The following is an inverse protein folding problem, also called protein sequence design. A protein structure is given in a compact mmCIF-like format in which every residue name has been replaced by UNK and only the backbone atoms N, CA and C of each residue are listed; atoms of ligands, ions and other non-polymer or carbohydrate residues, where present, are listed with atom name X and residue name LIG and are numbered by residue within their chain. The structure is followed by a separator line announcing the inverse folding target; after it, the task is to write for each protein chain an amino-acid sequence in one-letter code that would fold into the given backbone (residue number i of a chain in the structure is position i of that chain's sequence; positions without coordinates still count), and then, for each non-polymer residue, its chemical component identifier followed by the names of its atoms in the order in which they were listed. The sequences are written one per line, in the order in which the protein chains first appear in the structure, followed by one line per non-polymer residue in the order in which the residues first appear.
data_IF_579719804187
#
_entry.id   IF_579719804187
#
_cell.length_a   1.000
_cell.length_b   1.000
_cell.length_c   1.000
_cell.angle_alpha   90.00
_cell.angle_beta   90.00
_cell.angle_gamma   90.00
#
_symmetry.space_group_name_H-M   'P 1'
#
loop_
_entity.id
_entity.type
_entity.pdbx_description
1 polymer ?
#
# COMPACT_ATOMS: atom_id res chain seq x y z
N UNK A 1 -48.86 -41.52 44.46
CA UNK A 1 -48.61 -42.26 44.37
C UNK A 1 -47.36 -42.63 42.75
N UNK A 2 -46.40 -42.61 43.34
CA UNK A 2 -45.17 -43.25 43.77
C UNK A 2 -44.89 -44.23 42.94
N UNK A 3 -43.66 -44.30 42.17
CA UNK A 3 -43.05 -45.39 41.22
C UNK A 3 -42.58 -44.71 39.99
N UNK A 4 -41.74 -43.75 39.78
CA UNK A 4 -40.51 -44.46 40.76
C UNK A 4 -39.38 -45.16 39.86
N UNK A 5 -38.29 -45.64 39.66
CA UNK A 5 -37.12 -46.60 38.88
C UNK A 5 -36.82 -46.92 37.89
N UNK A 6 -36.19 -46.82 36.69
CA UNK A 6 -34.82 -46.61 36.68
C UNK A 6 -34.79 -46.84 35.35
N UNK A 7 -33.01 -46.25 35.10
CA UNK A 7 -31.46 -45.88 35.67
C UNK A 7 -30.64 -45.40 34.70
N UNK A 8 -29.85 -44.75 34.77
CA UNK A 8 -28.73 -44.96 33.97
C UNK A 8 -28.61 -44.80 32.57
N UNK A 9 -27.64 -43.75 31.60
CA UNK A 9 -26.41 -43.13 32.22
C UNK A 9 -25.83 -41.82 31.33
N UNK A 10 -24.63 -41.46 31.90
CA UNK A 10 -23.92 -40.30 30.75
C UNK A 10 -24.42 -39.24 30.38
N UNK A 11 -24.08 -37.82 31.18
CA UNK A 11 -22.72 -37.17 31.38
C UNK A 11 -22.50 -36.35 30.39
N UNK A 12 -22.68 -35.07 31.01
CA UNK A 12 -22.08 -33.83 30.65
C UNK A 12 -21.39 -33.47 28.82
N UNK A 13 -21.98 -32.43 28.34
CA UNK A 13 -21.54 -31.71 27.83
C UNK A 13 -19.73 -31.67 26.48
N UNK A 14 -20.15 -31.92 25.50
CA UNK A 14 -19.02 -31.59 24.74
C UNK A 14 -19.11 -31.46 23.31
N UNK A 15 -20.72 -30.76 22.99
CA UNK A 15 -20.95 -31.00 21.85
C UNK A 15 -19.99 -29.72 21.46
N UNK A 16 -19.48 -29.94 20.30
CA UNK A 16 -18.74 -29.39 19.08
C UNK A 16 -19.21 -28.31 18.30
N UNK A 17 -19.62 -27.28 18.78
CA UNK A 17 -19.32 -25.91 17.16
C UNK A 17 -18.94 -26.77 15.97
N UNK A 18 -19.50 -27.53 15.19
CA UNK A 18 -19.32 -28.40 14.07
C UNK A 18 -20.01 -27.36 13.04
N UNK A 19 -19.59 -26.37 12.99
CA UNK A 19 -20.26 -25.46 11.51
C UNK A 19 -20.01 -25.94 10.16
N UNK A 20 -21.58 -27.02 10.15
CA UNK A 20 -21.72 -27.32 9.53
C UNK A 20 -21.94 -26.32 7.88
N UNK A 21 -20.49 -26.39 7.00
CA UNK A 21 -20.79 -25.68 5.96
C UNK A 21 -21.56 -26.14 4.72
N UNK A 22 -23.10 -25.78 4.60
CA UNK A 22 -23.83 -26.11 4.32
C UNK A 22 -23.67 -25.63 2.62
N UNK A 23 -23.13 -26.70 1.86
CA UNK A 23 -22.69 -26.60 0.24
C UNK A 23 -24.31 -26.42 -0.03
N UNK A 24 -25.04 -25.34 -0.30
CA UNK A 24 -25.91 -24.98 -0.94
C UNK A 24 -25.67 -24.67 -2.56
N UNK A 25 -25.87 -25.95 -3.87
CA UNK A 25 -25.71 -25.64 -5.20
C UNK A 25 -25.76 -24.29 -5.06
N UNK A 26 -24.49 -23.43 -5.96
CA UNK A 26 -24.39 -22.10 -6.34
C UNK A 26 -25.31 -21.81 -7.34
N UNK A 27 -26.25 -21.14 -7.38
CA UNK A 27 -26.94 -20.61 -7.67
C UNK A 27 -26.09 -20.16 -9.56
N UNK A 28 -26.65 -20.87 -10.92
CA UNK A 28 -26.44 -21.46 -12.13
C UNK A 28 -26.28 -19.84 -12.51
N UNK A 29 -26.88 -19.12 -12.52
CA UNK A 29 -26.58 -17.61 -13.07
C UNK A 29 -25.64 -16.89 -12.25
N UNK A 30 -25.38 -17.17 -11.35
CA UNK A 30 -24.34 -16.87 -10.01
C UNK A 30 -23.04 -17.61 -10.97
N UNK A 31 -23.05 -19.08 -11.31
CA UNK A 31 -21.59 -19.83 -11.91
C UNK A 31 -21.37 -19.14 -13.09
N UNK A 32 -22.55 -18.58 -14.20
CA UNK A 32 -22.38 -18.40 -15.28
C UNK A 32 -22.06 -16.72 -15.07
N UNK A 33 -22.03 -15.95 -14.14
CA UNK A 33 -21.49 -14.64 -14.12
C UNK A 33 -20.01 -14.37 -13.61
N UNK A 34 -19.72 -15.85 -12.61
CA UNK A 34 -18.14 -15.68 -12.04
C UNK A 34 -17.41 -16.22 -13.04
N UNK A 35 -17.73 -17.42 -14.00
CA UNK A 35 -17.08 -18.04 -15.63
C UNK A 35 -17.10 -16.37 -16.55
N UNK A 36 -18.02 -15.86 -16.81
CA UNK A 36 -18.13 -15.17 -17.63
C UNK A 36 -16.66 -13.66 -16.94
N UNK A 37 -16.54 -13.67 -15.65
CA UNK A 37 -15.90 -12.43 -14.84
C UNK A 37 -14.46 -13.45 -14.91
N UNK A 38 -14.15 -14.75 -15.02
CA UNK A 38 -12.98 -15.95 -15.37
C UNK A 38 -12.67 -15.25 -16.92
N UNK A 39 -13.23 -15.86 -17.67
CA UNK A 39 -13.34 -15.07 -18.86
C UNK A 39 -12.66 -14.33 -19.52
N UNK A 40 -13.46 -12.82 -18.82
CA UNK A 40 -12.95 -11.38 -19.04
C UNK A 40 -11.53 -11.18 -18.78
N UNK A 41 -11.55 -11.44 -17.35
CA UNK A 41 -10.26 -11.16 -17.15
C UNK A 41 -8.77 -12.60 -17.89
N UNK A 42 -8.92 -13.58 -18.18
CA UNK A 42 -8.45 -14.42 -19.03
C UNK A 42 -8.23 -13.49 -20.31
N UNK A 43 -9.04 -13.00 -21.08
CA UNK A 43 -8.81 -12.63 -22.37
C UNK A 43 -7.94 -11.14 -21.89
N UNK A 44 -8.72 -10.10 -21.21
CA UNK A 44 -7.21 -8.92 -20.24
C UNK A 44 -5.92 -9.35 -20.02
N UNK A 45 -5.79 -10.73 -19.53
CA UNK A 45 -4.44 -11.10 -18.93
C UNK A 45 -3.55 -11.63 -20.24
N UNK A 46 -4.36 -12.06 -21.15
CA UNK A 46 -3.99 -12.22 -22.70
C UNK A 46 -3.33 -11.58 -23.49
N UNK A 47 -4.06 -9.80 -23.46
CA UNK A 47 -3.95 -8.74 -23.56
C UNK A 47 -2.50 -8.23 -23.13
N UNK A 48 -2.34 -8.14 -21.82
CA UNK A 48 -2.06 -6.80 -20.60
C UNK A 48 -0.22 -7.86 -20.87
N UNK A 49 -0.38 -9.67 -20.53
CA UNK A 49 1.14 -10.22 -20.36
C UNK A 49 1.35 -10.23 -21.67
N UNK A 50 1.03 -9.87 -23.10
CA UNK A 50 2.17 -9.97 -23.93
C UNK A 50 2.44 -9.07 -24.30
N UNK A 51 3.68 -8.59 -24.14
CA UNK A 51 4.74 -7.29 -23.89
C UNK A 51 4.00 -6.89 -25.71
N UNK A 52 4.23 -7.99 -27.12
CA UNK A 52 4.32 -7.29 -27.80
C UNK A 52 2.79 -6.60 -28.65
N UNK A 53 1.78 -7.12 -27.62
CA UNK A 53 0.58 -6.59 -28.09
C UNK A 53 0.31 -5.84 -27.19
N UNK A 54 1.01 -5.44 -26.24
CA UNK A 54 0.93 -4.03 -24.85
C UNK A 54 1.47 -2.88 -26.11
N UNK A 55 2.73 -3.13 -26.80
CA UNK A 55 3.07 -1.85 -26.91
C UNK A 55 2.67 -1.59 -28.77
N UNK A 56 2.83 -2.78 -29.75
CA UNK A 56 2.26 -2.53 -30.87
C UNK A 56 1.37 -3.37 -31.39
N UNK A 57 0.10 -3.69 -30.44
CA UNK A 57 -0.77 -4.63 -31.04
C UNK A 57 -1.77 -3.18 -31.94
N UNK A 58 -2.00 -3.84 -33.55
CA UNK A 58 -3.01 -3.50 -33.68
C UNK A 58 -3.81 -4.52 -34.80
N UNK A 59 -5.30 -4.23 -34.80
CA UNK A 59 -5.57 -4.77 -35.54
C UNK A 59 -5.90 -4.95 -37.19
N UNK A 60 -5.01 -5.45 -37.54
CA UNK A 60 -5.02 -5.27 -38.78
C UNK A 60 -6.29 -6.34 -40.16
N UNK A 61 -7.07 -6.95 -39.60
CA UNK A 61 -7.69 -7.26 -39.94
C UNK A 61 -9.51 -5.92 -40.17
N UNK A 62 -9.60 -5.02 -39.09
CA UNK A 62 -10.19 -4.24 -39.01
C UNK A 62 -9.19 -3.11 -40.00
N UNK A 63 -8.71 -2.80 -39.93
CA UNK A 63 -7.40 -1.41 -40.49
C UNK A 63 -7.66 -1.82 -42.31
N UNK A 64 -7.72 -3.48 -42.74
CA UNK A 64 -7.99 -3.62 -44.00
C UNK A 64 -9.10 -3.52 -44.04
N UNK A 65 -10.25 -3.70 -43.24
CA UNK A 65 -11.52 -3.51 -43.73
C UNK A 65 -12.18 -1.93 -44.10
N UNK A 66 -11.36 -1.20 -43.20
CA UNK A 66 -11.91 0.25 -43.03
C UNK A 66 -10.92 0.96 -44.43
N UNK A 67 -10.04 0.24 -44.71
CA UNK A 67 -9.66 0.48 -46.23
C UNK A 67 -10.11 0.35 -47.64
N UNK A 68 -10.40 -0.95 -47.49
CA UNK A 68 -11.41 -1.65 -48.56
C UNK A 68 -12.85 -0.81 -48.65
N UNK A 69 -13.05 -0.54 -47.33
CA UNK A 69 -15.04 0.03 -47.20
C UNK A 69 -14.40 1.73 -47.82
N UNK A 70 -13.21 2.64 -47.89
CA UNK A 70 -13.07 3.69 -47.86
C UNK A 70 -13.05 3.50 -49.59
N UNK A 71 -12.23 2.15 -50.24
CA UNK A 71 -12.09 2.59 -51.27
C UNK A 71 -13.25 2.20 -52.25
N UNK A 72 -14.15 1.39 -51.62
CA UNK A 72 -15.95 1.56 -51.88
C UNK A 72 -16.57 3.08 -52.16
N UNK A 73 -16.11 3.68 -51.26
CA UNK A 73 -16.97 5.19 -51.16
C UNK A 73 -16.53 5.99 -52.09
N UNK A 74 -14.87 6.13 -52.30
CA UNK A 74 -13.83 6.89 -53.63
C UNK A 74 -14.39 6.26 -54.50
N UNK A 75 -14.56 4.99 -54.82
CA UNK A 75 -15.21 4.53 -55.98
C UNK A 75 -16.67 5.17 -56.29
N UNK A 76 -17.68 5.05 -55.95
CA UNK A 76 -19.27 5.31 -55.89
C UNK A 76 -19.10 6.96 -55.87
N UNK A 77 -18.23 7.81 -55.01
CA UNK A 77 -17.76 9.03 -55.78
C UNK A 77 -17.35 9.55 -56.89
N UNK A 78 -16.91 8.53 -57.05
CA UNK A 78 -16.02 8.96 -58.42
C UNK A 78 -17.35 8.39 -59.72
N UNK A 79 -18.32 7.59 -59.24
CA UNK A 79 -19.03 7.42 -60.41
C UNK A 79 -20.66 8.21 -60.53
N UNK A 80 -20.71 8.47 -59.14
CA UNK A 80 -21.54 9.99 -59.29
C UNK A 80 -20.67 11.30 -59.89
N UNK A 81 -19.53 11.62 -59.53
CA UNK A 81 -18.75 12.42 -60.10
C UNK A 81 -19.38 12.24 -61.81
N UNK A 82 -18.88 11.46 -62.34
CA UNK A 82 -18.65 11.35 -63.26
C UNK A 82 -20.33 11.53 -64.74
N UNK A 83 -21.60 10.61 -63.62
CA UNK A 83 -22.78 10.51 -63.81
C UNK A 83 -23.38 12.42 -63.86
N UNK A 84 -22.52 12.82 -62.52
CA UNK A 84 -23.14 14.67 -63.21
C UNK A 84 -22.30 15.51 -64.38
N UNK A 85 -21.20 14.90 -64.54
CA UNK A 85 -20.17 15.36 -65.53
C UNK A 85 -21.20 15.34 -66.99
N UNK A 86 -21.54 14.25 -66.88
CA UNK A 86 -22.38 13.82 -68.32
C UNK A 86 -24.10 14.37 -68.54
N UNK A 87 -24.27 14.69 -67.53
CA UNK A 87 -25.44 15.68 -67.18
C UNK A 87 -25.70 17.15 -67.39
N UNK A 88 -24.18 17.66 -67.04
CA UNK A 88 -23.52 18.87 -67.46
C UNK A 88 -23.70 19.09 -68.98
N UNK A 89 -22.64 18.27 -69.42
CA UNK A 89 -22.52 17.89 -70.77
C UNK A 89 -24.03 18.39 -71.91
N UNK A 90 -24.74 17.49 -71.11
CA UNK A 90 -26.07 16.95 -72.00
C UNK A 90 -26.77 18.48 -71.84
N UNK A 91 -26.57 19.18 -71.09
CA UNK A 91 -27.14 20.37 -70.52
C UNK A 91 -26.81 21.80 -71.12
N UNK A 92 -25.89 21.54 -71.36
CA UNK A 92 -24.84 22.78 -72.40
C UNK A 92 -25.20 22.27 -73.95
N UNK A 93 -25.35 21.17 -74.28
CA UNK A 93 -25.77 20.93 -75.49
C UNK A 93 -27.06 21.58 -75.87
N UNK A 94 -28.24 21.10 -74.68
CA UNK A 94 -29.17 21.63 -74.94
C UNK A 94 -29.17 23.47 -74.98
N UNK A 95 -28.78 23.81 -73.97
CA UNK A 95 -28.72 25.58 -74.13
C UNK A 95 -28.33 25.97 -75.67
N UNK A 96 -26.68 25.63 -76.40
CA UNK A 96 -26.03 25.56 -77.30
C UNK A 96 -27.77 25.66 -78.49
N UNK A 97 -27.98 24.36 -78.66
CA UNK A 97 -29.19 24.22 -79.49
C UNK A 97 -30.67 25.62 -79.26
N UNK A 98 -30.78 25.74 -78.21
CA UNK A 98 -31.88 26.67 -77.42
C UNK A 98 -31.35 27.95 -78.54
N UNK A 99 -30.08 28.42 -78.06
CA UNK A 99 -29.15 29.82 -78.61
C UNK A 99 -29.78 29.39 -80.09
N UNK A 100 -29.34 28.29 -81.37
CA UNK A 100 -29.25 28.60 -81.84
C UNK A 100 -30.28 28.89 -83.01
N UNK A 101 -31.51 28.25 -82.51
CA UNK A 101 -32.93 28.21 -82.28
C UNK A 101 -33.55 29.82 -82.67
N UNK A 102 -33.39 30.35 -80.87
CA UNK A 102 -33.30 31.80 -80.78
C UNK A 102 -32.42 32.63 -82.17
N UNK A 103 -31.57 32.27 -82.16
CA UNK A 103 -30.73 33.03 -83.61
C UNK A 103 -31.40 33.43 -84.65
N UNK A 104 -31.97 32.16 -84.98
CA UNK A 104 -32.46 31.88 -86.04
C UNK A 104 -33.43 32.48 -86.00
N UNK A 105 -34.64 32.80 -85.09
CA UNK A 105 -35.92 33.54 -85.21
C UNK A 105 -35.77 34.81 -84.97
N UNK A 106 -34.84 35.21 -84.36
CA UNK A 106 -34.52 36.43 -84.42
C UNK A 106 -33.93 37.02 -86.50
N UNK A 107 -33.38 36.61 -86.69
CA UNK A 107 -32.75 36.53 -88.39
C UNK A 107 -34.04 36.39 -88.97
N UNK A 108 -35.41 35.62 -88.90
CA UNK A 108 -36.36 35.77 -89.67
C UNK A 108 -36.70 36.52 -89.65
N UNK A 109 -37.44 37.10 -87.88
CA UNK A 109 -38.08 38.45 -87.66
C UNK A 109 -37.48 39.55 -88.57
N UNK A 110 -36.13 39.70 -88.84
CA UNK A 110 -35.18 41.03 -89.10
C UNK A 110 -35.53 40.59 -90.43
N UNK A 111 -35.33 39.83 -91.41
CA UNK A 111 -35.51 40.01 -92.85
C UNK A 111 -37.18 39.43 -92.99
N UNK A 112 -38.14 39.58 -92.49
CA UNK A 112 -39.25 39.98 -92.46
C UNK A 112 -39.44 41.83 -92.37
N UNK A 113 -39.48 42.28 -91.35
CA UNK A 113 -39.25 43.52 -91.39
C UNK A 113 -38.34 43.86 -92.43
N UNK A 114 -37.27 43.81 -92.81
CA UNK A 114 -36.58 44.53 -93.76
C UNK A 114 -37.56 44.07 -95.01
N UNK A 115 -37.94 43.14 -95.55
CA UNK A 115 -39.21 43.10 -96.93
C UNK A 115 -40.26 43.80 -96.66
N UNK A 116 -41.29 44.09 -95.39
CA UNK A 116 -41.77 44.97 -95.68
C UNK A 116 -41.61 46.49 -95.26
N UNK A 117 -40.30 46.60 -94.58
CA UNK A 117 -39.92 48.15 -95.53
C UNK A 117 -40.04 48.21 -97.05
N UNK A 118 -38.83 47.06 -97.90
CA UNK A 118 -38.97 47.99 -98.80
C UNK A 118 -40.02 47.57 -100.09
N UNK A 119 -40.94 46.67 -98.95
CA UNK A 119 -42.41 46.76 -100.00
C UNK A 119 -43.49 47.87 -99.64
N UNK A 120 -43.60 48.91 -98.83
CA UNK A 120 -44.42 48.84 -98.30
C UNK A 120 -44.41 50.23 -97.92
N UNK A 121 -42.75 50.96 -97.39
CA UNK A 121 -42.43 52.02 -96.94
C UNK A 121 -41.47 52.64 -98.17
N UNK A 122 -41.63 52.69 -99.33
CA UNK A 122 -40.51 52.90 -100.60
C UNK A 122 -41.39 54.60 -100.59
N UNK A 123 -40.81 55.41 -100.38
CA UNK A 123 -40.91 56.83 -101.03
C UNK A 123 -41.93 57.47 -101.53
N UNK A 124 -42.21 56.57 -102.86
CA UNK A 124 -42.95 56.62 -103.90
C UNK A 124 -44.30 56.46 -103.90
N UNK A 125 -44.55 55.81 -102.93
CA UNK A 125 -45.81 55.62 -102.31
C UNK A 125 -46.47 55.93 -100.52
N UNK A 126 -45.87 57.39 -100.94
CA UNK A 126 -46.62 57.95 -99.51
C UNK A 126 -47.60 58.81 -100.79
N UNK A 127 -48.92 59.29 -99.31
CA UNK A 127 -49.46 59.87 -100.48
C UNK A 127 -49.84 61.16 -100.43
N UNK A 128 -48.55 62.08 -99.73
CA UNK A 128 -48.09 63.40 -99.59
C UNK A 128 -46.93 63.60 -100.73
N UNK A 129 -46.63 62.59 -101.54
CA UNK A 129 -45.38 62.77 -102.46
C UNK A 129 -45.58 63.68 -103.68
N UNK A 130 -46.91 64.13 -103.89
CA UNK A 130 -47.11 65.60 -104.55
C UNK A 130 -46.31 66.50 -103.67
N UNK A 131 -46.39 66.93 -102.39
CA UNK A 131 -46.46 67.97 -101.59
C UNK A 131 -45.04 68.43 -101.56
N UNK A 132 -43.96 67.15 -101.83
CA UNK A 132 -42.55 66.91 -101.81
C UNK A 132 -41.64 67.45 -103.00
N UNK A 133 -42.15 67.60 -104.43
CA UNK A 133 -42.06 67.60 -105.29
C UNK A 133 -41.54 69.26 -105.38
N UNK A 134 -39.94 69.17 -105.92
CA UNK A 134 -38.99 70.88 -105.98
C UNK A 134 -39.52 71.74 -106.41
N UNK A 135 -40.59 71.13 -107.54
CA UNK A 135 -40.76 72.31 -108.52
C UNK A 135 -42.31 72.57 -108.55
N UNK A 136 -43.18 72.65 -107.51
CA UNK A 136 -44.53 73.15 -106.84
C UNK A 136 -44.54 74.86 -106.81
N UNK A 137 -44.51 75.71 -107.39
CA UNK A 137 -44.61 77.08 -107.25
C UNK A 137 -46.21 77.57 -106.29
N UNK A 138 -45.86 77.81 -105.19
CA UNK A 138 -46.81 78.65 -104.45
C UNK A 138 -48.14 79.21 -104.78
N UNK A 139 -49.08 78.71 -103.55
CA UNK A 139 -50.47 79.45 -104.04
C UNK A 139 -50.20 79.78 -102.30
N UNK A 140 -50.35 81.61 -102.45
CA UNK A 140 -50.35 82.49 -101.48
C UNK A 140 -51.48 82.18 -100.28
N UNK A 141 -50.86 82.23 -98.92
CA UNK A 141 -51.80 82.33 -98.12
C UNK A 141 -52.29 83.14 -97.63
N UNK A 142 -54.03 83.40 -97.52
CA UNK A 142 -54.53 84.75 -97.36
C UNK A 142 -53.84 85.12 -95.69
N UNK A 143 -53.85 86.49 -95.51
CA UNK A 143 -53.12 87.73 -94.99
C UNK A 143 -53.92 87.13 -93.53
N UNK A 144 -52.97 86.49 -92.97
CA UNK A 144 -53.61 85.99 -90.96
C UNK A 144 -53.10 86.99 -90.17
N UNK A 145 -53.71 88.11 -89.47
CA UNK A 145 -53.71 89.12 -89.47
C UNK A 145 -55.04 90.41 -89.00
N UNK A 146 -56.25 89.35 -88.42
CA UNK A 146 -56.95 90.18 -87.97
C UNK A 146 -57.76 89.45 -86.71
N UNK A 147 -57.36 89.67 -85.66
CA UNK A 147 -57.57 89.45 -84.47
C UNK A 147 -58.87 89.26 -83.73
N UNK A 148 -59.97 89.82 -84.56
CA UNK A 148 -61.32 89.98 -84.48
C UNK A 148 -62.20 89.89 -85.41
N UNK A 149 -62.12 88.49 -85.85
CA UNK A 149 -63.12 88.03 -86.72
C UNK A 149 -63.17 86.67 -85.93
N UNK A 150 -64.38 86.02 -85.16
CA UNK A 150 -64.87 85.07 -84.63
C UNK A 150 -65.39 83.94 -85.28
N UNK A 151 -64.38 83.55 -85.89
CA UNK A 151 -64.40 81.97 -86.51
C UNK A 151 -65.11 80.74 -85.63
N UNK A 152 -66.20 80.86 -86.35
CA UNK A 152 -66.95 79.30 -85.46
C UNK A 152 -66.59 78.21 -85.59
N UNK A 153 -66.97 77.36 -84.75
CA UNK A 153 -66.63 75.73 -84.83
C UNK A 153 -66.60 75.08 -86.10
N UNK A 154 -67.65 75.48 -87.07
CA UNK A 154 -67.63 75.74 -88.45
C UNK A 154 -66.49 76.26 -89.40
N UNK A 155 -65.73 76.95 -88.89
CA UNK A 155 -64.49 77.71 -89.92
C UNK A 155 -62.77 76.24 -89.60
N UNK A 156 -63.02 75.33 -88.54
CA UNK A 156 -62.10 74.59 -88.61
C UNK A 156 -60.55 75.45 -88.18
N UNK A 157 -60.37 76.88 -87.91
CA UNK A 157 -59.69 77.48 -87.50
C UNK A 157 -58.77 77.79 -85.96
N UNK A 158 -59.80 77.04 -85.34
CA UNK A 158 -59.69 77.08 -84.05
C UNK A 158 -59.93 75.66 -83.10
N UNK A 159 -59.16 75.13 -82.00
CA UNK A 159 -59.35 73.96 -81.68
C UNK A 159 -59.30 74.19 -79.84
N UNK A 160 -60.24 73.17 -79.51
CA UNK A 160 -59.66 73.78 -77.97
C UNK A 160 -59.31 72.77 -77.66
N UNK A 161 -58.58 71.67 -78.22
CA UNK A 161 -57.48 70.58 -77.99
C UNK A 161 -55.73 71.13 -78.34
N UNK A 162 -55.91 72.90 -79.24
CA UNK A 162 -54.52 73.31 -79.30
C UNK A 162 -53.97 73.91 -78.06
N UNK A 163 -53.38 73.47 -77.16
CA UNK A 163 -52.65 73.74 -75.91
C UNK A 163 -51.33 75.38 -76.27
N UNK A 164 -52.19 76.19 -76.25
CA UNK A 164 -51.25 77.22 -76.78
C UNK A 164 -50.36 77.80 -75.30
N UNK A 165 -50.35 77.55 -74.18
CA UNK A 165 -50.06 77.14 -73.09
C UNK A 165 -49.23 75.82 -72.67
N UNK A 166 -49.13 75.00 -73.70
CA UNK A 166 -48.18 73.52 -73.21
C UNK A 166 -47.33 73.63 -72.85
N UNK A 167 -45.93 74.58 -73.75
CA UNK A 167 -45.14 74.84 -73.24
C UNK A 167 -44.72 75.33 -71.67
N UNK A 168 -45.61 76.24 -71.78
CA UNK A 168 -45.43 76.64 -69.71
C UNK A 168 -46.18 76.04 -68.70
N UNK A 169 -47.23 75.05 -69.16
CA UNK A 169 -47.00 73.46 -68.19
C UNK A 169 -45.95 72.23 -68.48
N UNK A 170 -45.67 71.92 -69.03
CA UNK A 170 -43.98 71.66 -69.46
C UNK A 170 -43.38 72.22 -68.34
N UNK A 171 -42.75 73.36 -68.92
CA UNK A 171 -41.94 73.91 -67.79
C UNK A 171 -42.23 73.63 -66.32
N UNK A 172 -43.75 73.82 -66.11
CA UNK A 172 -43.94 73.79 -64.55
C UNK A 172 -43.46 72.28 -64.04
N UNK A 173 -44.00 71.56 -65.04
CA UNK A 173 -43.89 69.62 -64.64
C UNK A 173 -42.70 69.87 -64.64
N UNK A 174 -41.59 70.22 -65.58
CA UNK A 174 -40.32 70.12 -65.38
C UNK A 174 -39.30 70.26 -64.12
N UNK A 175 -39.99 71.46 -63.46
CA UNK A 175 -39.37 72.43 -62.20
C UNK A 175 -40.29 71.48 -61.42
N UNK A 176 -41.14 71.15 -60.84
CA UNK A 176 -41.83 70.17 -59.76
C UNK A 176 -41.08 68.77 -60.05
N UNK A 177 -40.79 68.16 -61.41
CA UNK A 177 -39.47 67.16 -61.09
C UNK A 177 -38.41 67.38 -60.65
N UNK A 178 -37.66 68.42 -61.00
CA UNK A 178 -36.44 68.90 -61.08
C UNK A 178 -36.64 68.83 -59.35
N UNK A 179 -37.09 69.73 -58.49
CA UNK A 179 -37.27 69.85 -57.03
C UNK A 179 -37.82 68.67 -55.99
N UNK A 180 -38.44 67.65 -56.79
CA UNK A 180 -38.79 66.51 -56.13
C UNK A 180 -37.36 65.74 -56.19
N UNK A 181 -36.71 65.31 -57.32
CA UNK A 181 -35.13 64.92 -57.47
C UNK A 181 -34.55 65.42 -56.24
N UNK A 182 -34.59 66.73 -56.09
CA UNK A 182 -33.60 67.81 -55.42
C UNK A 182 -33.76 66.60 -53.92
N UNK A 183 -34.96 67.58 -53.69
CA UNK A 183 -35.56 66.58 -52.47
C UNK A 183 -34.88 65.24 -52.18
N UNK A 184 -35.34 64.01 -52.92
CA UNK A 184 -34.64 62.85 -52.84
C UNK A 184 -33.41 62.36 -52.75
N UNK A 185 -32.74 63.10 -52.94
CA UNK A 185 -31.46 63.29 -53.31
C UNK A 185 -30.43 63.37 -51.87
N UNK A 186 -31.44 64.65 -51.35
CA UNK A 186 -31.07 65.26 -50.35
C UNK A 186 -30.88 64.24 -49.05
N UNK A 187 -32.20 63.54 -49.00
CA UNK A 187 -32.42 62.97 -48.17
C UNK A 187 -31.95 61.40 -48.02
N UNK A 188 -31.42 61.12 -49.35
CA UNK A 188 -30.65 60.08 -49.04
C UNK A 188 -29.24 60.21 -48.75
N UNK A 189 -28.88 61.56 -49.38
CA UNK A 189 -27.61 61.96 -48.56
C UNK A 189 -27.56 61.74 -46.98
N UNK A 190 -28.57 62.51 -46.35
CA UNK A 190 -28.70 62.84 -45.04
C UNK A 190 -28.91 61.63 -44.52
N UNK A 191 -29.96 60.29 -44.77
CA UNK A 191 -29.60 58.88 -44.31
C UNK A 191 -28.46 58.32 -44.35
N UNK A 192 -27.44 58.70 -45.38
CA UNK A 192 -26.53 58.02 -45.89
C UNK A 192 -25.24 58.72 -44.59
N UNK A 193 -25.30 59.74 -44.22
CA UNK A 193 -24.77 60.67 -43.37
C UNK A 193 -25.03 59.90 -42.00
N UNK A 194 -26.55 59.89 -41.50
CA UNK A 194 -26.69 59.20 -40.44
C UNK A 194 -26.34 57.78 -40.49
N UNK A 195 -26.52 57.05 -41.26
CA UNK A 195 -26.10 55.21 -41.22
C UNK A 195 -24.56 55.13 -41.03
N UNK A 196 -23.34 56.46 -41.37
CA UNK A 196 -22.17 56.60 -41.18
C UNK A 196 -22.18 56.85 -40.02
N UNK A 197 -22.53 57.78 -39.52
CA UNK A 197 -22.43 58.26 -38.22
C UNK A 197 -23.07 57.15 -36.85
N UNK A 198 -24.28 56.00 -37.13
CA UNK A 198 -24.78 55.05 -36.74
C UNK A 198 -23.43 53.79 -36.07
N UNK A 199 -22.93 53.77 -37.82
CA UNK A 199 -21.53 53.28 -37.86
C UNK A 199 -20.20 53.40 -36.86
N UNK A 200 -20.18 54.03 -36.68
CA UNK A 200 -18.87 54.88 -36.40
C UNK A 200 -19.21 55.01 -35.06
N UNK A 201 -20.15 55.42 -34.30
CA UNK A 201 -20.44 55.19 -32.77
C UNK A 201 -20.80 53.49 -32.56
N UNK A 202 -21.05 52.66 -33.21
CA UNK A 202 -21.35 51.18 -33.01
C UNK A 202 -19.98 50.43 -32.80
N UNK A 203 -19.00 51.08 -34.09
CA UNK A 203 -17.38 50.91 -33.74
C UNK A 203 -16.62 51.23 -32.43
N UNK A 204 -17.23 52.87 -31.87
CA UNK A 204 -16.33 52.82 -31.22
C UNK A 204 -16.81 51.92 -29.78
N UNK A 205 -18.14 51.63 -29.43
CA UNK A 205 -18.91 51.36 -28.81
C UNK A 205 -18.02 49.58 -28.58
N UNK A 206 -18.24 49.08 -29.77
CA UNK A 206 -17.47 47.70 -29.54
C UNK A 206 -16.11 47.80 -29.40
N UNK A 207 -14.70 48.80 -29.57
CA UNK A 207 -14.01 48.72 -28.80
C UNK A 207 -13.70 48.99 -27.63
N UNK A 208 -14.78 50.22 -26.93
CA UNK A 208 -14.93 50.04 -26.12
C UNK A 208 -15.15 49.17 -24.45
N UNK A 209 -16.22 47.84 -25.30
CA UNK A 209 -16.40 46.95 -24.68
C UNK A 209 -15.57 45.70 -25.16
N UNK A 210 -14.20 45.67 -25.65
CA UNK A 210 -13.50 44.76 -26.06
C UNK A 210 -12.25 45.37 -25.33
N UNK A 211 -12.27 46.56 -25.34
CA UNK A 211 -11.14 47.11 -24.21
C UNK A 211 -11.24 46.91 -22.72
N UNK A 212 -12.07 47.14 -22.22
CA UNK A 212 -12.89 47.06 -21.06
C UNK A 212 -12.87 44.93 -20.81
N UNK A 213 -13.56 44.47 -21.76
CA UNK A 213 -13.21 42.83 -21.94
C UNK A 213 -12.11 42.46 -21.08
N UNK A 214 -10.51 42.66 -22.07
CA UNK A 214 -9.28 42.58 -21.69
C UNK A 214 -8.95 43.18 -20.51
N UNK A 215 -9.45 44.84 -20.25
CA UNK A 215 -8.58 44.82 -18.60
C UNK A 215 -9.87 43.47 -17.88
N UNK A 216 -11.05 42.98 -17.99
CA UNK A 216 -11.36 42.55 -16.76
C UNK A 216 -10.51 41.17 -16.92
N UNK A 217 -10.12 40.56 -17.98
CA UNK A 217 -9.92 39.38 -18.22
C UNK A 217 -8.30 39.07 -17.58
N UNK A 218 -6.95 40.72 -17.58
CA UNK A 218 -5.69 40.43 -17.16
C UNK A 218 -6.00 40.65 -15.73
N UNK A 219 -6.92 41.84 -15.23
CA UNK A 219 -7.23 41.73 -13.61
C UNK A 219 -7.86 40.02 -12.69
N UNK A 220 -8.57 39.58 -13.28
CA UNK A 220 -8.53 38.12 -13.26
C UNK A 220 -7.77 37.12 -12.92
N UNK A 221 -6.74 37.45 -14.21
CA UNK A 221 -5.48 36.59 -14.14
C UNK A 221 -4.62 36.82 -12.99
N UNK A 222 -4.32 37.91 -12.49
CA UNK A 222 -3.65 39.09 -11.77
C UNK A 222 -4.19 38.45 -10.18
N UNK A 223 -5.78 38.66 -9.79
CA UNK A 223 -5.92 37.96 -8.99
C UNK A 223 -5.64 36.03 -8.43
N UNK A 224 -5.66 35.49 -9.97
CA UNK A 224 -5.76 34.03 -9.57
C UNK A 224 -4.38 33.90 -9.44
N UNK A 225 -3.53 34.69 -10.13
CA UNK A 225 -1.55 34.59 -9.40
C UNK A 225 -1.61 34.84 -8.42
N UNK A 226 -2.45 36.06 -7.62
CA UNK A 226 -1.88 36.15 -6.41
C UNK A 226 -2.53 35.17 -5.32
N UNK A 227 -3.75 34.49 -5.80
CA UNK A 227 -4.54 33.71 -4.86
C UNK A 227 -3.55 32.01 -4.99
N UNK A 228 -3.05 31.97 -6.18
CA UNK A 228 -2.41 30.51 -6.61
C UNK A 228 -0.83 30.54 -5.78
N UNK A 229 0.01 32.04 -5.23
CA UNK A 229 1.21 32.42 -5.01
C UNK A 229 0.67 32.43 -2.89
N UNK A 230 -0.61 33.30 -2.69
CA UNK A 230 -0.44 32.85 -1.30
C UNK A 230 -0.49 31.28 -1.07
N UNK A 231 -1.25 30.24 -1.80
CA UNK A 231 -1.99 28.80 -1.21
C UNK A 231 -0.54 28.01 -1.16
N UNK A 232 0.39 28.67 -2.31
CA UNK A 232 1.84 28.24 -2.27
C UNK A 232 2.23 28.28 -1.24
N UNK A 233 2.45 29.56 -0.54
CA UNK A 233 3.24 30.22 0.51
C UNK A 233 2.63 29.66 2.34
N UNK A 234 0.98 29.61 1.98
CA UNK A 234 0.36 28.59 2.72
C UNK A 234 0.72 27.18 3.03
N UNK A 235 0.71 26.58 2.35
CA UNK A 235 0.99 25.31 1.86
C UNK A 235 2.26 24.69 2.13
N UNK A 236 3.10 25.75 2.41
CA UNK A 236 5.12 25.99 2.25
C UNK A 236 4.98 26.11 3.97
N UNK A 237 4.75 26.96 4.49
CA UNK A 237 4.36 27.10 5.83
C UNK A 237 3.67 25.80 6.77
N UNK A 238 2.47 25.04 6.35
CA UNK A 238 1.99 24.24 6.71
C UNK A 238 3.15 22.84 6.65
N UNK A 239 3.63 22.57 5.34
CA UNK A 239 4.84 21.89 5.04
C UNK A 239 5.92 22.11 6.43
N UNK A 240 6.45 23.31 6.82
CA UNK A 240 7.38 23.00 7.45
C UNK A 240 7.10 23.46 8.93
N UNK A 241 5.96 23.67 9.26
CA UNK A 241 5.19 23.42 10.42
C UNK A 241 5.44 21.97 11.09
N UNK A 242 4.68 20.95 9.88
CA UNK A 242 4.34 19.46 10.31
C UNK A 242 6.16 18.58 10.30
N UNK A 243 7.26 18.98 9.52
CA UNK A 243 8.55 18.61 9.70
C UNK A 243 8.94 19.06 10.74
N UNK A 244 8.93 20.37 11.44
CA UNK A 244 8.67 20.51 12.66
C UNK A 244 8.48 19.49 13.96
N UNK A 245 7.38 19.60 13.68
CA UNK A 245 6.24 18.61 14.56
C UNK A 245 7.48 17.14 14.73
N UNK A 246 7.41 16.46 13.14
CA UNK A 246 8.10 15.48 13.43
C UNK A 246 9.50 14.96 13.64
N UNK A 247 9.73 16.21 13.49
CA UNK A 247 11.70 16.32 14.29
C UNK A 247 11.28 16.48 15.94
N UNK A 248 10.39 17.00 16.26
CA UNK A 248 10.17 17.08 17.90
C UNK A 248 9.89 15.72 18.42
N UNK A 249 9.16 15.23 17.75
CA UNK A 249 8.39 13.84 17.96
C UNK A 249 9.68 12.65 17.86
N UNK A 250 10.14 12.75 16.42
CA UNK A 250 11.42 11.76 16.73
C UNK A 250 12.43 12.73 18.15
N UNK A 251 13.05 13.57 18.29
CA UNK A 251 13.52 13.73 19.58
C UNK A 251 12.76 13.51 20.78
N UNK A 252 11.68 13.52 20.71
CA UNK A 252 10.88 12.77 21.95
C UNK A 252 11.20 11.14 21.95
N UNK A 253 10.96 10.65 20.73
CA UNK A 253 10.73 9.12 20.80
C UNK A 253 12.66 8.96 20.96
N UNK A 254 13.51 9.44 20.78
CA UNK A 254 14.65 9.11 20.45
C UNK A 254 15.38 9.30 22.24
N UNK A 255 14.42 10.09 23.02
CA UNK A 255 14.95 10.64 24.31
C UNK A 255 14.08 9.30 25.10
N UNK A 256 13.15 9.27 24.58
CA UNK A 256 12.20 7.52 25.42
C UNK A 256 13.03 6.54 25.17
N UNK A 257 13.65 6.16 24.02
CA UNK A 257 14.53 5.11 23.90
C UNK A 257 15.68 5.10 24.52
N UNK A 258 15.96 6.35 24.69
CA UNK A 258 17.70 6.32 25.87
C UNK A 258 17.27 6.01 27.28
N UNK A 259 16.15 6.89 27.55
CA UNK A 259 15.26 6.47 28.73
C UNK A 259 15.25 5.40 29.04
N UNK A 260 14.55 4.33 28.18
CA UNK A 260 14.08 2.91 28.19
C UNK A 260 15.44 2.38 28.68
N UNK A 261 16.91 2.25 27.54
CA UNK A 261 17.92 1.70 27.58
C UNK A 261 18.36 1.98 28.71
N UNK A 262 18.66 2.84 29.40
CA UNK A 262 19.15 3.27 31.12
C UNK A 262 18.43 2.46 32.02
N UNK A 263 17.40 2.37 31.72
CA UNK A 263 16.15 1.88 33.08
C UNK A 263 16.42 0.27 32.42
N UNK A 264 16.58 0.05 31.55
CA UNK A 264 16.71 -1.55 31.17
C UNK A 264 18.49 -1.87 31.68
N UNK A 265 19.41 -1.27 31.64
CA UNK A 265 20.52 -1.10 31.75
C UNK A 265 20.65 -1.23 33.33
N UNK A 266 20.20 -0.57 34.12
CA UNK A 266 19.67 -0.38 35.49
C UNK A 266 19.10 -1.62 36.21
N UNK A 267 18.40 -2.37 35.78
CA UNK A 267 17.26 -3.29 36.27
C UNK A 267 18.00 -4.03 36.82
N UNK A 268 17.29 -4.35 37.93
CA UNK A 268 17.44 -5.51 38.62
C UNK A 268 18.28 -6.61 37.73
N UNK A 269 17.26 -7.14 36.36
CA UNK A 269 17.78 -8.23 35.91
C UNK A 269 19.13 -8.19 35.58
N UNK A 270 19.26 -7.12 34.45
CA UNK A 270 20.26 -6.83 33.90
C UNK A 270 21.49 -6.72 34.84
N UNK A 271 21.44 -6.01 35.85
CA UNK A 271 22.59 -5.29 36.87
C UNK A 271 22.94 -6.76 37.94
N UNK A 272 22.18 -7.69 37.50
CA UNK A 272 22.40 -9.06 38.46
C UNK A 272 21.81 -8.69 40.12
N UNK A 273 21.69 -7.74 40.13
CA UNK A 273 21.39 -6.89 41.56
C UNK A 273 21.03 -8.04 42.74
N UNK A 274 21.72 -8.48 43.98
CA UNK A 274 21.71 -9.43 44.65
C UNK A 274 20.68 -9.50 45.76
N UNK A 275 20.55 -8.15 46.02
CA UNK A 275 19.18 -7.22 47.05
C UNK A 275 18.29 -7.56 46.20
N UNK A 276 17.83 -8.27 44.76
CA UNK A 276 16.41 -8.42 44.45
C UNK A 276 15.76 -9.45 44.84
N UNK A 277 17.33 -10.50 45.53
CA UNK A 277 16.86 -11.77 46.18
C UNK A 277 16.58 -11.94 48.02
N UNK A 278 16.49 -9.89 48.43
CA UNK A 278 15.95 -10.44 49.68
C UNK A 278 14.59 -10.44 49.84
N UNK A 279 13.97 -11.04 51.04
CA UNK A 279 12.43 -11.05 50.96
C UNK A 279 11.88 -9.47 51.67
N UNK A 280 11.25 -8.52 51.09
CA UNK A 280 10.63 -7.49 51.80
C UNK A 280 10.19 -7.22 53.40
N UNK A 281 9.77 -8.30 53.39
CA UNK A 281 8.98 -8.13 55.37
C UNK A 281 10.00 -9.22 56.12
N UNK A 282 11.52 -9.57 55.24
CA UNK A 282 11.79 -11.09 56.37
C UNK A 282 13.45 -10.66 55.84
N UNK A 283 13.78 -9.87 56.61
CA UNK A 283 15.62 -9.69 55.98
C UNK A 283 16.26 -11.03 56.16
N UNK A 284 15.90 -11.90 57.05
CA UNK A 284 16.92 -13.13 57.04
C UNK A 284 16.52 -14.50 56.06
N UNK A 285 15.04 -13.89 55.31
CA UNK A 285 14.56 -15.22 54.29
C UNK A 285 15.54 -14.57 52.81
N UNK A 286 15.50 -15.36 52.23
CA UNK A 286 15.81 -15.13 50.66
C UNK A 286 14.71 -15.91 49.93
N UNK A 287 14.07 -15.14 48.29
CA UNK A 287 13.28 -15.72 48.07
C UNK A 287 13.79 -15.95 47.03
N UNK A 288 13.23 -17.68 46.67
CA UNK A 288 13.43 -18.67 46.14
C UNK A 288 13.90 -18.47 44.56
N UNK A 289 13.11 -18.05 44.20
CA UNK A 289 13.21 -17.92 42.80
C UNK A 289 13.77 -16.68 42.34
N UNK A 290 14.55 -16.30 43.13
CA UNK A 290 15.65 -14.53 43.38
C UNK A 290 17.20 -15.19 43.23
N UNK A 291 17.17 -16.33 44.42
CA UNK A 291 18.49 -16.86 45.07
C UNK A 291 19.45 -16.91 43.51
N UNK A 292 20.99 -16.36 44.00
CA UNK A 292 21.77 -16.03 43.29
C UNK A 292 23.15 -16.81 43.80
N UNK A 293 22.71 -17.37 44.84
CA UNK A 293 23.83 -17.94 45.40
C UNK A 293 23.83 -17.01 46.72
N UNK A 294 25.13 -17.65 47.35
CA UNK A 294 26.18 -16.86 48.69
C UNK A 294 26.82 -15.38 48.46
N UNK A 295 26.23 -15.03 49.58
CA UNK A 295 26.78 -13.32 49.73
C UNK A 295 28.91 -13.66 49.91
N UNK A 296 29.80 -12.96 48.82
CA UNK A 296 31.14 -12.97 49.59
C UNK A 296 31.29 -12.85 50.68
N UNK A 297 30.61 -11.93 51.30
CA UNK A 297 30.61 -12.03 52.98
C UNK A 297 30.43 -13.71 53.78
N UNK A 298 29.03 -14.23 53.22
CA UNK A 298 28.85 -15.46 53.67
C UNK A 298 30.00 -16.38 53.64
N UNK A 299 30.09 -16.53 52.26
CA UNK A 299 31.26 -17.22 51.56
C UNK A 299 32.78 -17.05 52.89
N UNK A 300 33.26 -15.79 53.37
CA UNK A 300 34.19 -15.17 54.14
C UNK A 300 33.73 -16.00 55.39
N UNK A 301 32.74 -15.40 56.29
CA UNK A 301 32.33 -16.30 57.09
C UNK A 301 32.84 -17.67 57.22
N UNK A 302 31.78 -18.63 56.52
CA UNK A 302 32.19 -20.11 56.83
C UNK A 302 34.16 -20.42 55.99
N UNK A 303 34.47 -19.14 55.35
CA UNK A 303 35.78 -19.49 55.31
C UNK A 303 37.01 -19.75 56.64
N UNK A 304 36.36 -18.53 57.39
CA UNK A 304 36.76 -18.05 58.59
C UNK A 304 36.66 -19.31 60.24
N UNK A 305 35.09 -19.83 59.55
CA UNK A 305 34.81 -20.71 60.40
C UNK A 305 35.94 -22.61 60.28
N UNK A 306 35.74 -22.53 58.97
CA UNK A 306 36.58 -24.04 58.47
C UNK A 306 38.45 -23.52 59.13
N UNK A 307 38.82 -22.34 59.26
CA UNK A 307 40.06 -22.10 59.81
C UNK A 307 40.23 -22.83 60.97
N UNK A 308 39.00 -22.09 61.74
CA UNK A 308 38.96 -22.39 62.69
C UNK A 308 38.71 -23.90 63.08
N UNK A 309 38.09 -24.62 62.68
CA UNK A 309 37.65 -25.88 62.79
C UNK A 309 39.17 -26.66 62.83
N UNK A 310 39.67 -26.74 61.76
CA UNK A 310 40.98 -26.84 61.20
C UNK A 310 41.96 -26.66 62.45
N UNK A 311 42.52 -25.55 62.84
CA UNK A 311 42.88 -25.49 64.32
C UNK A 311 42.54 -26.12 65.49
N UNK A 312 41.50 -25.93 65.53
CA UNK A 312 41.26 -26.94 67.08
C UNK A 312 41.43 -28.35 66.72
N UNK A 313 41.02 -28.67 65.14
CA UNK A 313 41.35 -30.21 65.36
C UNK A 313 42.85 -30.53 65.32
N UNK A 314 43.61 -29.53 65.11
CA UNK A 314 44.68 -29.73 65.32
C UNK A 314 45.31 -29.90 66.37
N UNK A 315 45.06 -28.98 67.31
CA UNK A 315 45.12 -29.00 69.29
C UNK A 315 44.84 -30.17 69.82
N UNK A 316 43.19 -30.66 69.31
CA UNK A 316 43.22 -31.98 69.56
C UNK A 316 43.76 -33.16 69.34
N UNK A 317 43.90 -33.45 68.23
CA UNK A 317 45.50 -34.12 67.86
C UNK A 317 46.14 -34.26 68.55
N UNK A 318 46.73 -33.11 68.78
CA UNK A 318 48.09 -32.79 70.03
C UNK A 318 47.69 -33.15 70.98
N UNK A 319 46.48 -33.23 71.72
CA UNK A 319 46.28 -33.53 73.11
C UNK A 319 46.31 -34.84 73.77
N UNK A 320 45.78 -35.58 72.20
CA UNK A 320 45.11 -36.92 72.34
C UNK A 320 46.37 -37.34 72.27
N UNK A 321 47.52 -37.05 71.20
CA UNK A 321 49.15 -37.50 71.40
C UNK A 321 49.69 -37.64 72.45
N UNK A 322 49.36 -36.46 73.71
CA UNK A 322 50.03 -36.48 74.70
C UNK A 322 49.57 -37.06 75.36
N UNK A 323 48.04 -37.54 75.22
CA UNK A 323 47.40 -38.21 76.18
C UNK A 323 48.05 -39.78 76.12
N UNK A 324 47.87 -40.35 74.90
CA UNK A 324 48.62 -41.52 74.25
C UNK A 324 49.93 -41.63 75.02
N UNK A 325 50.66 -40.80 74.61
CA UNK A 325 51.88 -40.96 75.25
C UNK A 325 52.11 -40.87 76.75
N UNK A 326 51.07 -40.34 77.72
CA UNK A 326 51.06 -40.68 78.64
C UNK A 326 50.50 -42.34 79.19
N UNK A 327 49.88 -42.15 78.54
CA UNK A 327 49.17 -43.74 78.37
C UNK A 327 49.86 -44.96 78.35
N UNK A 328 50.96 -44.70 77.36
CA UNK A 328 51.73 -45.49 77.02
C UNK A 328 52.90 -45.47 77.81
N UNK A 329 53.67 -43.91 78.76
CA UNK A 329 54.66 -44.12 79.94
C UNK A 329 53.78 -45.15 81.00
N UNK A 330 52.69 -44.76 81.30
CA UNK A 330 52.12 -45.48 82.57
C UNK A 330 52.02 -46.83 82.07
N UNK A 331 51.93 -47.38 80.79
CA UNK A 331 51.87 -49.17 80.41
C UNK A 331 53.29 -49.76 80.80
N UNK A 332 54.38 -49.04 80.42
CA UNK A 332 55.40 -49.37 80.56
C UNK A 332 56.05 -49.53 82.14
N UNK A 333 55.93 -48.24 83.03
CA UNK A 333 55.57 -48.73 84.41
C UNK A 333 55.27 -49.66 84.90
N UNK A 334 53.72 -49.65 84.70
CA UNK A 334 53.42 -51.29 84.99
C UNK A 334 54.04 -52.04 84.51
N UNK A 335 54.39 -52.43 83.30
CA UNK A 335 55.09 -53.88 83.13
C UNK A 335 56.32 -53.96 83.60
N UNK A 336 57.13 -53.15 84.08
CA UNK A 336 58.29 -53.05 84.84
C UNK A 336 57.98 -53.40 86.09
N UNK A 337 56.58 -53.02 86.79
CA UNK A 337 56.57 -53.18 88.27
C UNK A 337 55.68 -54.55 88.06
N UNK A 338 55.61 -55.26 87.30
CA UNK A 338 54.98 -56.53 87.07
C UNK A 338 55.75 -57.49 86.80
N UNK A 339 57.01 -57.29 85.86
CA UNK A 339 58.29 -58.27 85.91
C UNK A 339 59.07 -58.10 87.31
N UNK A 340 59.01 -56.62 88.27
CA UNK A 340 59.41 -56.71 88.85
C UNK A 340 59.22 -57.82 90.36
N UNK A 341 57.54 -57.99 90.43
CA UNK A 341 56.66 -58.68 91.08
C UNK A 341 56.98 -60.21 90.08
N UNK A 342 57.38 -60.24 89.02
CA UNK A 342 57.19 -61.90 89.01
C UNK A 342 58.61 -62.66 89.63
N UNK A 343 59.61 -61.52 89.24
CA UNK A 343 61.04 -61.83 90.17
C UNK A 343 60.79 -61.96 91.55
N UNK A 344 60.42 -61.38 92.23
CA UNK A 344 60.02 -61.82 93.67
C UNK A 344 59.26 -62.88 93.81
N UNK A 345 58.09 -63.45 92.81
CA UNK A 345 57.54 -64.65 93.14
C UNK A 345 58.41 -65.74 92.87
N UNK A 346 59.33 -65.55 91.89
CA UNK A 346 60.82 -66.51 91.07
C UNK A 346 61.36 -66.74 92.39
N UNK A 347 61.93 -66.11 93.15
CA UNK A 347 62.53 -65.94 94.45
C UNK A 347 61.92 -66.53 95.63
N UNK A 348 60.84 -65.94 95.98
CA UNK A 348 59.86 -66.78 96.89
C UNK A 348 59.42 -68.21 96.52
N UNK A 349 59.39 -68.27 95.40
CA UNK A 349 59.29 -70.19 94.76
C UNK A 349 60.73 -70.83 94.72
N UNK A 350 61.44 -70.13 94.65
CA UNK A 350 63.25 -70.89 95.13
C UNK A 350 63.26 -71.08 96.56
N UNK A 351 62.90 -70.18 97.12
CA UNK A 351 63.26 -70.09 98.73
C UNK A 351 61.82 -71.55 99.49
N UNK A 352 60.32 -71.70 98.50
CA UNK A 352 60.09 -72.75 98.71
C UNK A 352 60.36 -74.33 98.28
N UNK A 353 61.03 -74.20 97.01
CA UNK A 353 61.69 -74.74 96.75
C UNK A 353 62.99 -76.13 97.30
N UNK A 354 63.70 -75.36 97.99
CA UNK A 354 64.71 -75.18 99.19
C UNK A 354 63.88 -75.55 100.09
N UNK A 355 63.33 -75.40 101.01
CA UNK A 355 62.78 -76.07 101.87
C UNK A 355 61.95 -77.08 101.58
N UNK A 356 61.06 -76.70 100.62
CA UNK A 356 60.67 -78.83 100.16
C UNK A 356 61.67 -79.79 100.19
N UNK A 357 62.79 -79.21 99.31
CA UNK A 357 63.88 -79.80 99.23
C UNK A 357 64.64 -80.66 100.02
N UNK A 358 64.99 -79.72 101.43
CA UNK A 358 65.50 -80.42 102.61
C UNK A 358 64.47 -81.12 103.45
N UNK A 359 63.05 -80.78 103.54
CA UNK A 359 62.19 -81.76 103.93
C UNK A 359 62.01 -83.17 103.35
N UNK A 360 62.21 -83.29 102.01
CA UNK A 360 62.10 -84.32 101.17
C UNK A 360 63.52 -85.36 101.35
N UNK A 361 64.47 -84.40 101.64
CA UNK A 361 65.64 -85.43 102.30
C UNK A 361 65.46 -85.59 103.80
N UNK A 362 65.25 -85.28 104.35
CA UNK A 362 64.39 -86.00 105.63
C UNK A 362 64.01 -87.00 105.52
N UNK A 363 62.58 -86.81 105.11
CA UNK A 363 61.63 -88.05 104.58
C UNK A 363 62.27 -88.98 104.26
N UNK A 364 63.02 -89.08 103.33
CA UNK A 364 63.84 -89.80 102.95
C UNK A 364 65.02 -90.28 103.76
N UNK A 365 65.69 -89.83 104.44
CA UNK A 365 66.44 -90.78 105.80
C UNK A 365 65.44 -91.19 106.55
N UNK A 366 64.08 -90.71 106.69
CA UNK A 366 63.35 -91.42 107.68
C UNK A 366 62.59 -92.62 107.25
N UNK A 367 62.26 -92.81 105.88
CA UNK A 367 62.16 -94.13 105.10
C UNK A 367 62.92 -95.16 104.79
N UNK A 368 64.38 -94.69 105.07
CA UNK A 368 65.17 -95.45 104.70
C UNK A 368 65.59 -96.16 106.48
N UNK A 369 65.30 -95.43 107.35
CA UNK A 369 65.61 -95.60 108.63
C UNK A 369 64.51 -96.75 109.15
N UNK A 370 63.38 -96.55 108.81
CA UNK A 370 62.29 -97.69 108.59
C UNK A 370 63.17 -98.85 107.86
N UNK A 371 62.76 -98.63 106.79
CA UNK A 371 63.43 -99.44 105.58
C UNK A 371 64.24 -100.59 106.33
N UNK A 372 65.24 -100.16 106.68
CA UNK A 372 66.40 -101.07 107.23
C UNK A 372 65.88 -101.52 108.70
N UNK A 373 64.89 -100.60 109.53
CA UNK A 373 64.13 -101.55 110.84
C UNK A 373 63.44 -102.91 110.21
N UNK A 374 62.81 -102.66 108.87
CA UNK A 374 61.41 -103.92 108.67
C UNK A 374 62.62 -105.06 108.62
N UNK A 375 63.82 -104.49 107.52
CA UNK A 375 64.88 -105.44 106.66
C UNK A 375 65.54 -106.41 108.03
N UNK A 376 65.85 -105.61 108.62
CA UNK A 376 66.91 -106.22 110.64
C UNK A 376 65.94 -106.40 111.30
N UNK A 377 64.56 -106.68 111.58
CA UNK A 377 64.15 -107.10 112.66
C UNK A 377 62.81 -108.08 112.24
N UNK A 378 61.93 -107.60 110.85
CA UNK A 378 60.54 -107.90 110.83
C UNK A 378 60.89 -108.86 109.38
N UNK A 379 62.16 -108.90 108.82
CA UNK A 379 62.03 -110.19 107.50
C UNK A 379 63.15 -111.01 107.69
N UNK A 380 63.85 -111.33 109.46
CA UNK A 380 65.04 -112.20 109.53
C UNK A 380 63.91 -113.24 110.02
N UNK A 381 63.52 -114.38 109.83
CA UNK A 381 62.94 -115.58 110.17
C UNK A 381 63.84 -116.65 110.67
N UNK A 382 64.06 -116.24 111.81
CA UNK A 382 64.69 -117.23 113.02
C UNK A 382 63.98 -118.07 113.59
N UNK A 383 64.52 -120.27 112.80
CA UNK A 383 63.59 -121.01 112.96
C UNK A 383 63.32 -121.05 114.56
N UNK A 384 62.02 -121.24 114.86
CA UNK A 384 61.81 -121.28 116.28
C UNK A 384 62.21 -123.28 116.75
N UNK A 385 62.49 -123.65 117.89
CA UNK A 385 63.13 -124.08 119.05
C UNK A 385 62.25 -125.77 118.64
N UNK A 386 60.65 -125.58 117.96
CA UNK A 386 60.21 -126.97 117.55
C UNK A 386 60.19 -126.93 116.66
N UNK A 387 61.10 -126.42 115.47
CA UNK A 387 61.47 -127.02 114.54
C UNK A 387 62.31 -128.13 114.16
N UNK A 388 63.40 -128.07 115.06
CA UNK A 388 64.69 -128.89 115.26
C UNK A 388 64.01 -130.58 116.13
N UNK A 389 62.81 -130.17 117.06
CA UNK A 389 62.70 -131.46 117.40
C UNK A 389 61.79 -132.11 116.55
N UNK A 390 61.71 -132.21 115.04
CA UNK A 390 60.29 -132.85 114.26
C UNK A 390 61.67 -134.57 113.56
N UNK A 391 63.01 -133.76 113.60
CA UNK A 391 63.58 -134.67 112.59
C UNK A 391 64.27 -135.69 113.86
N UNK A 392 64.37 -137.20 113.43
CA UNK A 392 65.02 -138.58 114.27
C UNK A 392 63.65 -139.07 115.24
N UNK A 393 62.73 -138.52 114.81
CA UNK A 393 61.80 -139.05 115.79
C UNK A 393 61.22 -141.15 115.43
N UNK A 394 61.73 -141.52 114.51
CA UNK A 394 61.42 -142.73 114.12
C UNK A 394 62.77 -143.72 113.51
N UNK A 395 63.17 -144.81 113.69
CA UNK A 395 64.61 -145.56 113.16
C UNK A 395 64.16 -145.96 112.36
N UNK A 396 64.19 -145.75 111.47
CA UNK A 396 63.57 -146.09 109.70
C UNK A 396 64.89 -145.14 108.97
#
# INVERSE_FOLDING_TARGET
MVKDSASIDASFHLSLLQMYKLDLAPDPKEIAAIEARKNREKERQCRFFNVQNRIMGVDVEALNSQVEERKIREAVERSNDMAYDTKHAHYDLVAQMLEKEEAERACRLSKRVQDFREQRQQLKNEHEFDFCDPNQLYELPASYYDRESYFGPASMQYFLGEDLERESRLKMQQEQFRYNLDQQLQEQQAARDEEARAALLSDQLRLAVDTRAAELARLEESCKAAMRTAMANANKAQAAKQALLQRLEQQQQQEANLTEIKKQITSDLLTENPQAAQHPHAPHRVLPYCWKGMTPEQRAAIRKTQEIQRQEKKEQRQAEKSMEAEWGRQTINLAEAALELEEQEKELCAEFRRGLGSFNQELAREQQTQQNYLNSIIYTNQPTAQYFLQFNTTSR
#
